data_IF_344695102839
#
_entry.id   IF_344695102839
#
_cell.length_a   1.000
_cell.length_b   1.000
_cell.length_c   1.000
_cell.angle_alpha   90.00
_cell.angle_beta   90.00
_cell.angle_gamma   90.00
#
_symmetry.space_group_name_H-M   'P 1'
#
loop_
_entity.id
_entity.type
_entity.pdbx_description
1 polymer ?
#
# COMPACT_ATOMS: atom_id res chain seq x y z
N UNK A 1 9.74 1.01 -5.48
CA UNK A 1 9.45 -0.56 -6.00
C UNK A 1 9.87 -1.03 -6.88
N UNK A 2 10.36 -2.60 -6.78
CA UNK A 2 11.04 -3.15 -7.07
C UNK A 2 10.30 -4.25 -8.36
N UNK A 3 8.86 -3.94 -7.99
CA UNK A 3 7.98 -4.64 -9.19
C UNK A 3 8.46 -6.17 -10.13
N UNK A 4 9.14 -7.04 -9.12
CA UNK A 4 9.59 -8.38 -9.37
C UNK A 4 10.24 -8.44 -10.42
N UNK A 5 11.28 -7.39 -10.95
CA UNK A 5 12.06 -7.07 -11.33
C UNK A 5 13.39 -8.20 -12.01
N UNK A 6 13.99 -8.88 -10.89
CA UNK A 6 15.12 -9.39 -10.85
C UNK A 6 14.43 -10.62 -10.60
N UNK A 7 15.68 -11.76 -11.07
CA UNK A 7 15.28 -13.19 -11.24
C UNK A 7 16.47 -13.82 -9.92
N UNK A 8 17.19 -12.86 -9.61
CA UNK A 8 18.06 -13.44 -8.27
C UNK A 8 19.05 -12.13 -7.98
N UNK A 9 18.97 -12.38 -5.95
CA UNK A 9 18.71 -11.56 -5.59
C UNK A 9 20.84 -10.94 -5.85
N UNK A 10 21.76 -11.77 -6.32
CA UNK A 10 23.10 -11.35 -6.47
C UNK A 10 22.70 -10.20 -7.77
N UNK A 11 22.21 -10.35 -8.83
CA UNK A 11 21.77 -9.33 -10.07
C UNK A 11 20.55 -7.80 -9.45
N UNK A 12 20.29 -7.98 -7.95
CA UNK A 12 19.59 -7.71 -7.43
C UNK A 12 20.38 -6.42 -6.77
N UNK A 13 21.38 -6.50 -5.95
CA UNK A 13 22.72 -6.56 -5.11
C UNK A 13 23.56 -5.66 -6.10
N UNK A 14 23.97 -6.58 -7.41
CA UNK A 14 24.92 -5.42 -8.00
C UNK A 14 24.24 -3.96 -9.07
N UNK A 15 23.00 -4.51 -9.13
CA UNK A 15 21.92 -3.01 -9.60
C UNK A 15 22.31 -2.28 -8.15
N UNK A 16 22.24 -2.42 -7.06
CA UNK A 16 21.74 -1.51 -5.82
C UNK A 16 22.84 -0.98 -5.88
N UNK A 17 23.81 -1.64 -5.96
CA UNK A 17 24.86 -1.19 -5.88
C UNK A 17 25.53 -0.09 -6.79
N UNK A 18 25.32 -0.32 -8.25
CA UNK A 18 25.66 1.27 -9.02
C UNK A 18 24.69 2.35 -8.89
N UNK A 19 23.36 1.95 -8.64
CA UNK A 19 22.59 2.71 -8.30
C UNK A 19 23.18 3.96 -7.18
N UNK A 20 23.37 3.04 -6.40
CA UNK A 20 24.35 3.90 -4.58
C UNK A 20 25.32 4.82 -4.89
N UNK A 21 26.45 4.65 -6.50
CA UNK A 21 27.23 5.49 -6.78
C UNK A 21 26.91 7.12 -7.42
N UNK A 22 25.55 7.21 -7.39
CA UNK A 22 25.04 8.12 -8.01
C UNK A 22 24.79 9.18 -7.06
N UNK A 23 25.82 10.22 -7.04
CA UNK A 23 25.66 11.37 -5.82
C UNK A 23 24.03 11.90 -5.94
N UNK A 24 23.61 11.90 -7.31
CA UNK A 24 22.11 13.07 -7.96
C UNK A 24 21.28 12.35 -6.64
N UNK A 25 21.14 10.77 -6.01
CA UNK A 25 20.42 9.84 -5.39
C UNK A 25 20.60 10.14 -4.27
N UNK A 26 21.54 10.77 -3.95
CA UNK A 26 21.71 10.52 -2.31
C UNK A 26 20.50 11.24 -1.02
N UNK A 27 20.03 12.15 -2.09
CA UNK A 27 19.16 12.39 -0.91
C UNK A 27 17.74 11.70 -0.90
N UNK A 28 17.30 11.17 -2.25
CA UNK A 28 16.71 9.74 -2.02
C UNK A 28 16.63 8.84 -1.41
N UNK A 29 18.11 7.96 -1.25
CA UNK A 29 18.99 7.23 -0.43
C UNK A 29 18.50 7.37 0.93
N UNK A 30 18.99 8.73 1.25
CA UNK A 30 18.94 8.75 2.97
C UNK A 30 17.20 8.84 3.57
N UNK A 31 16.58 9.11 2.54
CA UNK A 31 14.98 8.91 2.85
C UNK A 31 14.66 7.81 2.55
N UNK A 32 14.89 6.52 2.07
CA UNK A 32 14.67 5.52 1.82
C UNK A 32 14.03 4.57 2.92
N UNK A 33 12.63 4.52 2.80
CA UNK A 33 11.86 3.66 4.09
C UNK A 33 12.28 2.27 3.49
N UNK A 34 11.91 2.11 2.76
CA UNK A 34 11.96 -0.21 2.20
C UNK A 34 12.57 -0.07 0.66
N UNK A 35 12.23 -1.10 0.37
CA UNK A 35 12.78 -1.78 -1.28
C UNK A 35 11.54 -2.46 -1.30
N UNK A 36 10.24 -2.31 -1.84
CA UNK A 36 9.22 -3.29 -2.29
C UNK A 36 9.52 -4.55 -3.11
N UNK A 37 9.04 -6.06 -2.89
CA UNK A 37 9.63 -6.65 -3.99
C UNK A 37 10.44 -6.73 -5.24
N UNK A 38 11.73 -6.72 -4.99
CA UNK A 38 12.32 -6.53 -6.06
C UNK A 38 12.73 -7.79 -6.53
N UNK A 39 12.53 -8.90 -6.39
CA UNK A 39 12.52 -10.52 -6.28
C UNK A 39 10.95 -11.17 -7.45
N UNK A 40 11.32 -11.82 -8.43
CA UNK A 40 10.47 -11.84 -8.80
C UNK A 40 9.47 -13.47 -8.10
N UNK A 41 8.62 -13.06 -7.68
CA UNK A 41 7.53 -13.70 -6.64
C UNK A 41 7.63 -15.99 -6.86
N UNK A 42 8.12 -15.99 -7.98
CA UNK A 42 8.42 -17.51 -7.71
C UNK A 42 9.92 -18.06 -7.05
N UNK A 43 10.48 -16.79 -6.88
CA UNK A 43 11.88 -17.51 -6.33
C UNK A 43 11.46 -16.85 -4.67
N UNK A 44 11.15 -15.56 -4.79
CA UNK A 44 11.19 -14.53 -3.28
C UNK A 44 11.01 -15.19 -1.77
N UNK A 45 10.56 -16.29 -2.17
CA UNK A 45 10.21 -16.87 -0.71
C UNK A 45 10.98 -18.64 -0.61
N UNK A 46 12.11 -18.53 -1.42
CA UNK A 46 13.38 -19.27 -1.41
C UNK A 46 13.88 -19.68 -0.68
N UNK A 47 14.02 -20.62 0.02
CA UNK A 47 14.91 -20.32 1.76
C UNK A 47 16.27 -20.66 1.36
N UNK A 48 17.07 -20.81 -0.44
CA UNK A 48 18.25 -20.33 -0.51
C UNK A 48 18.26 -18.74 -0.17
N UNK A 49 17.36 -17.80 -0.61
CA UNK A 49 17.81 -16.41 -0.14
C UNK A 49 18.39 -16.26 1.16
N UNK A 50 17.89 -16.93 2.31
CA UNK A 50 18.24 -16.68 3.13
C UNK A 50 19.93 -16.86 3.79
N UNK A 51 20.77 -17.49 2.97
CA UNK A 51 22.24 -17.19 2.91
C UNK A 51 22.68 -15.95 2.47
N UNK A 52 22.11 -15.72 0.74
CA UNK A 52 22.45 -14.60 0.23
C UNK A 52 21.83 -13.36 0.71
N UNK A 53 20.89 -13.09 1.75
CA UNK A 53 20.62 -11.88 3.18
C UNK A 53 21.74 -12.14 4.03
N UNK A 54 22.21 -12.83 4.43
CA UNK A 54 23.02 -12.64 5.27
C UNK A 54 24.15 -12.45 4.72
N UNK A 55 24.37 -12.96 3.30
CA UNK A 55 26.21 -12.37 3.13
C UNK A 55 25.92 -10.71 2.99
N UNK A 56 24.61 -10.09 2.70
CA UNK A 56 24.47 -8.71 2.89
C UNK A 56 23.78 -8.26 3.92
N UNK A 57 24.25 -7.88 4.97
CA UNK A 57 23.83 -7.26 6.45
C UNK A 57 23.85 -5.88 5.99
N UNK A 58 23.95 -4.88 5.59
CA UNK A 58 24.20 -3.62 5.06
C UNK A 58 22.60 -3.35 4.39
N UNK A 59 22.32 -4.37 3.90
CA UNK A 59 20.72 -3.96 3.11
C UNK A 59 20.05 -3.18 3.56
N UNK A 60 19.23 -2.25 2.87
CA UNK A 60 18.21 -1.61 2.92
C UNK A 60 16.78 -2.31 3.48
N UNK A 61 16.06 -2.20 3.93
CA UNK A 61 14.54 -3.04 4.46
C UNK A 61 14.49 -3.60 3.57
N UNK A 62 13.95 -4.69 2.95
CA UNK A 62 13.12 -5.37 1.88
C UNK A 62 11.94 -5.56 2.27
N UNK A 63 10.61 -5.69 1.81
CA UNK A 63 9.54 -6.21 2.06
C UNK A 63 8.89 -6.79 0.58
N UNK A 64 8.04 -7.69 1.13
CA UNK A 64 7.13 -8.77 0.09
C UNK A 64 5.84 -7.79 -0.02
N UNK A 65 5.62 -8.21 -1.64
CA UNK A 65 3.90 -7.67 -2.08
C UNK A 65 3.43 -8.78 -2.90
N UNK A 66 3.56 -8.91 -4.21
CA UNK A 66 3.48 -9.93 -4.76
C UNK A 66 3.82 -11.20 -4.41
N UNK A 67 4.60 -11.40 -3.42
CA UNK A 67 4.20 -12.76 -2.88
C UNK A 67 3.56 -12.99 -1.79
N UNK A 68 2.91 -12.22 -1.05
CA UNK A 68 2.08 -12.18 -0.31
C UNK A 68 1.00 -12.77 -0.78
N UNK A 69 0.44 -14.09 -0.66
CA UNK A 69 -0.30 -14.74 -1.56
C UNK A 69 -0.99 -15.01 -0.55
N UNK A 70 -0.61 -16.00 0.21
CA UNK A 70 -1.09 -16.78 1.46
C UNK A 70 -0.69 -16.74 3.09
N UNK A 71 -1.38 -16.91 4.18
CA UNK A 71 -1.06 -16.64 5.50
C UNK A 71 0.09 -17.37 6.05
N UNK A 72 0.90 -18.21 5.29
CA UNK A 72 2.33 -18.46 5.52
C UNK A 72 3.44 -17.69 4.55
N UNK A 73 3.24 -16.69 3.27
CA UNK A 73 3.76 -15.99 3.30
C UNK A 73 4.77 -15.04 3.92
N UNK A 74 4.07 -14.12 4.88
CA UNK A 74 4.78 -13.28 5.69
C UNK A 74 5.71 -13.95 7.18
N UNK A 75 5.25 -15.24 7.24
CA UNK A 75 5.93 -15.82 8.24
C UNK A 75 7.41 -16.63 7.46
N UNK A 76 7.46 -17.08 6.07
CA UNK A 76 8.51 -17.79 5.21
C UNK A 76 9.29 -16.18 4.81
N UNK A 77 8.70 -15.47 4.63
CA UNK A 77 9.49 -14.26 4.62
C UNK A 77 10.51 -13.76 5.48
N UNK A 78 9.78 -13.24 6.87
CA UNK A 78 10.32 -12.78 8.09
C UNK A 78 11.60 -13.71 8.09
N UNK A 79 11.49 -15.30 8.15
CA UNK A 79 12.56 -16.11 8.42
C UNK A 79 13.35 -16.44 7.61
N UNK A 80 13.28 -15.62 6.08
CA UNK A 80 14.65 -15.46 5.02
C UNK A 80 15.51 -14.55 5.06
N UNK A 81 14.29 -12.85 6.16
CA UNK A 81 15.15 -11.97 6.19
C UNK A 81 14.64 -11.14 5.68
N UNK A 82 13.73 -10.87 5.27
CA UNK A 82 12.54 -9.85 4.66
C UNK A 82 12.28 -8.74 5.77
N UNK A 83 11.77 -7.82 5.72
CA UNK A 83 11.93 -6.63 6.82
C UNK A 83 10.00 -6.93 6.93
N UNK A 84 9.22 -7.27 6.32
CA UNK A 84 7.64 -7.15 6.13
C UNK A 84 7.12 -7.19 5.09
N UNK A 85 5.74 -6.57 4.91
CA UNK A 85 4.84 -6.79 3.63
C UNK A 85 4.24 -5.67 3.31
N UNK A 86 3.36 -5.44 1.97
CA UNK A 86 2.61 -4.68 1.86
C UNK A 86 1.21 -5.11 1.68
N UNK A 87 0.61 -4.32 2.60
CA UNK A 87 -0.97 -4.73 2.76
C UNK A 87 -1.77 -3.84 1.23
N UNK A 88 -2.84 -4.85 0.74
CA UNK A 88 -3.62 -4.44 -0.27
C UNK A 88 -4.88 -5.22 0.48
N UNK A 89 -5.86 -4.54 0.09
CA UNK A 89 -7.41 -4.72 0.64
C UNK A 89 -7.95 -5.90 -0.27
N UNK A 90 -7.27 -6.39 -1.49
CA UNK A 90 -7.53 -7.40 -1.88
C UNK A 90 -6.93 -8.55 -2.03
N UNK A 91 -5.91 -8.26 -0.70
CA UNK A 91 -5.18 -9.66 -0.61
C UNK A 91 -5.76 -10.84 1.18
N UNK A 92 -7.07 -9.45 0.99
CA UNK A 92 -7.82 -10.37 1.99
C UNK A 92 -7.32 -9.43 3.43
N UNK A 93 -8.72 -8.65 4.26
CA UNK A 93 -8.31 -8.29 5.80
C UNK A 93 -8.19 -8.79 6.69
N UNK A 94 -8.88 -9.93 7.10
CA UNK A 94 -8.44 -11.23 7.88
C UNK A 94 -6.96 -11.17 7.76
N UNK A 95 -6.26 -11.72 6.57
CA UNK A 95 -4.41 -11.66 6.74
C UNK A 95 -3.76 -10.27 7.26
N UNK A 96 -4.46 -9.09 6.22
CA UNK A 96 -4.27 -8.33 7.14
C UNK A 96 -3.85 -8.04 8.47
N UNK A 97 -4.90 -8.13 9.15
CA UNK A 97 -4.76 -8.44 10.23
C UNK A 97 -3.84 -9.11 10.83
N UNK A 98 -3.97 -10.51 10.38
CA UNK A 98 -2.93 -11.98 11.08
C UNK A 98 -1.23 -10.72 11.14
N UNK A 99 -1.33 -10.57 9.16
CA UNK A 99 0.13 -9.87 9.52
C UNK A 99 0.36 -8.97 10.48
N UNK A 100 -0.37 -7.79 10.15
CA UNK A 100 -0.10 -6.74 11.83
C UNK A 100 -0.05 -7.22 12.60
N UNK A 101 -0.48 -8.45 13.23
CA UNK A 101 -0.46 -8.85 14.85
C UNK A 101 1.07 -9.25 14.81
N UNK A 102 1.61 -10.33 13.27
CA UNK A 102 2.96 -10.92 13.72
C UNK A 102 3.95 -10.06 13.47
N UNK A 103 3.66 -9.08 12.66
CA UNK A 103 4.67 -7.54 12.48
C UNK A 103 5.15 -6.99 14.05
N UNK A 104 3.57 -6.72 14.49
CA UNK A 104 4.20 -5.84 15.92
C UNK A 104 4.55 -6.64 16.88
N UNK A 105 4.06 -8.07 17.37
CA UNK A 105 4.82 -9.11 18.05
C UNK A 105 6.39 -9.34 17.82
N UNK A 106 6.94 -9.19 16.68
CA UNK A 106 8.12 -9.14 16.40
C UNK A 106 8.77 -7.64 16.41
N UNK A 107 7.83 -6.59 16.66
CA UNK A 107 8.74 -5.32 16.79
C UNK A 107 8.85 -5.20 18.41
N UNK A 108 8.02 -5.77 19.34
CA UNK A 108 8.21 -5.82 20.56
C UNK A 108 9.44 -7.03 21.11
N UNK A 109 9.48 -7.96 20.56
CA UNK A 109 10.49 -8.39 20.49
C UNK A 109 12.10 -7.97 20.04
N UNK A 110 12.04 -6.98 19.34
CA UNK A 110 13.40 -5.96 18.98
C UNK A 110 13.47 -6.07 17.67
N UNK A 111 13.04 -7.04 16.19
CA UNK A 111 13.15 -6.91 15.56
C UNK A 111 12.66 -5.36 14.92
N UNK A 112 13.16 -5.42 13.87
CA UNK A 112 12.92 -3.82 13.08
C UNK A 112 12.08 -4.52 12.05
N UNK A 113 10.86 -4.33 12.06
CA UNK A 113 9.56 -4.77 10.96
C UNK A 113 8.70 -4.12 10.43
N UNK A 114 8.11 -3.74 9.27
CA UNK A 114 7.19 -2.62 8.75
C UNK A 114 6.38 -3.58 7.98
N UNK A 115 5.20 -2.52 7.73
CA UNK A 115 3.97 -2.65 7.11
C UNK A 115 3.85 -1.84 6.18
N UNK A 116 3.64 -1.47 4.94
CA UNK A 116 2.95 -0.60 3.89
C UNK A 116 1.85 -0.79 3.48
N UNK A 117 1.15 0.03 2.65
CA UNK A 117 -0.23 -0.19 2.20
C UNK A 117 -0.37 0.20 0.58
N UNK A 118 -1.07 -0.26 -0.49
CA UNK A 118 -1.44 0.53 -1.64
C UNK A 118 -2.50 0.40 -1.89
N UNK A 119 -3.14 1.41 -2.70
CA UNK A 119 -4.77 1.10 -3.07
C UNK A 119 -4.89 0.73 -4.32
N UNK A 120 -4.19 -0.25 -5.22
CA UNK A 120 -4.59 -0.45 -6.40
C UNK A 120 -5.44 0.45 -7.45
N UNK A 121 -4.98 1.41 -7.45
CA UNK A 121 -5.73 2.45 -8.18
C UNK A 121 -7.71 2.76 -7.77
N UNK A 122 -7.79 2.36 -6.66
CA UNK A 122 -8.98 2.12 -5.86
C UNK A 122 -9.29 3.75 -5.81
N UNK A 123 -10.42 4.10 -6.64
CA UNK A 123 -11.07 5.53 -6.24
C UNK A 123 -11.90 5.72 -5.97
N UNK A 124 -12.73 6.97 -4.96
CA UNK A 124 -14.08 7.22 -4.30
C UNK A 124 -15.12 6.49 -4.99
N UNK A 125 -16.26 6.49 -4.52
CA UNK A 125 -16.57 7.14 -3.11
C UNK A 125 -16.76 5.95 -2.45
N UNK A 126 -16.39 4.96 -2.33
CA UNK A 126 -16.81 3.74 -1.29
C UNK A 126 -15.13 3.00 -1.41
N UNK A 127 -14.68 2.79 -2.66
CA UNK A 127 -13.31 1.52 -2.33
C UNK A 127 -12.19 2.23 -1.83
N UNK A 128 -11.87 3.53 -2.02
CA UNK A 128 -11.03 4.35 -1.14
C UNK A 128 -11.09 4.54 0.37
N UNK A 129 -12.18 4.73 0.37
CA UNK A 129 -12.43 5.02 1.67
C UNK A 129 -12.74 3.67 2.65
N UNK A 130 -12.85 2.76 2.05
CA UNK A 130 -12.91 1.53 2.93
C UNK A 130 -11.73 1.26 3.17
N UNK A 131 -10.46 1.56 2.28
CA UNK A 131 -9.35 0.89 1.76
C UNK A 131 -8.53 1.62 3.30
N UNK A 132 -9.00 3.22 3.12
CA UNK A 132 -8.11 4.04 4.16
C UNK A 132 -8.55 3.63 5.75
N UNK A 133 -10.13 3.11 5.22
CA UNK A 133 -10.83 2.62 6.89
C UNK A 133 -9.17 0.61 7.38
N UNK A 134 -9.30 1.02 6.72
CA UNK A 134 -9.01 -0.54 6.93
C UNK A 134 -7.04 -0.31 6.77
N UNK A 135 -6.23 0.75 6.36
CA UNK A 135 -4.95 1.05 6.60
C UNK A 135 -5.13 1.91 8.42
N UNK A 136 -6.24 2.63 8.17
CA UNK A 136 -6.07 3.06 9.76
C UNK A 136 -5.95 2.19 10.55
N UNK A 137 -6.75 0.64 10.56
CA UNK A 137 -7.23 0.05 11.39
C UNK A 137 -5.99 -0.82 11.98
N UNK A 138 -5.23 -0.77 10.51
CA UNK A 138 -4.10 -1.91 11.15
C UNK A 138 -2.81 -1.23 11.05
N UNK A 139 -3.08 0.62 11.34
CA UNK A 139 -1.75 1.24 11.81
C UNK A 139 -0.84 1.58 10.27
N UNK A 140 -1.18 1.41 9.61
CA UNK A 140 -0.16 1.37 8.56
C UNK A 140 -0.19 2.82 7.90
N UNK A 141 1.47 3.90 8.59
CA UNK A 141 1.37 5.25 8.03
C UNK A 141 1.95 5.04 6.43
N UNK A 142 2.88 4.30 6.19
CA UNK A 142 2.91 4.89 4.78
C UNK A 142 1.99 3.70 3.68
N UNK A 143 1.56 4.60 2.91
CA UNK A 143 0.34 4.03 1.85
C UNK A 143 0.68 4.88 0.81
N UNK A 144 0.95 4.01 -0.68
CA UNK A 144 0.41 4.96 -1.78
C UNK A 144 -0.84 4.62 -2.19
N UNK A 145 -0.91 6.14 -2.76
CA UNK A 145 -2.17 6.33 -3.34
C UNK A 145 -2.67 6.53 -4.20
N UNK A 146 -2.52 5.48 -5.70
CA UNK A 146 -2.30 5.24 -7.23
C UNK A 146 -3.28 6.18 -7.83
N UNK A 147 -4.87 5.64 -7.11
CA UNK A 147 -5.94 6.32 -7.42
C UNK A 147 -5.42 7.90 -7.41
N UNK A 148 -5.26 8.31 -6.36
CA UNK A 148 -4.99 9.68 -6.38
C UNK A 148 -4.13 10.44 -7.71
N UNK A 149 -2.92 9.54 -8.00
CA UNK A 149 -2.00 9.96 -8.62
C UNK A 149 -2.42 9.72 -10.46
N UNK A 150 -2.97 8.77 -10.31
CA UNK A 150 -3.46 8.30 -12.29
C UNK A 150 -4.83 8.41 -12.47
N UNK A 151 -5.76 8.99 -11.64
CA UNK A 151 -7.18 9.26 -11.65
C UNK A 151 -7.47 10.32 -11.41
N UNK A 152 -8.51 11.04 -12.39
CA UNK A 152 -9.26 12.04 -11.86
C UNK A 152 -10.45 12.33 -11.02
N UNK A 153 -9.74 11.69 -9.83
CA UNK A 153 -10.19 12.03 -8.25
C UNK A 153 -12.13 11.78 -8.56
N UNK A 154 -12.56 12.03 -8.00
CA UNK A 154 -14.52 11.68 -7.93
C UNK A 154 -14.95 12.02 -9.53
N UNK A 155 -14.09 12.45 -10.46
CA UNK A 155 -14.45 13.54 -12.00
C UNK A 155 -15.77 12.33 -12.70
N UNK A 156 -16.05 10.93 -12.78
CA UNK A 156 -16.47 9.71 -12.91
C UNK A 156 -18.14 9.89 -12.45
N UNK A 157 -17.91 10.20 -11.06
CA UNK A 157 -19.27 10.33 -10.48
C UNK A 157 -20.56 11.42 -10.61
N UNK A 158 -21.25 11.22 -10.27
CA UNK A 158 -22.92 12.04 -10.86
C UNK A 158 -22.53 13.27 -9.59
N UNK A 159 -22.47 14.16 -9.96
CA UNK A 159 -21.81 15.51 -9.03
C UNK A 159 -23.18 15.65 -8.20
N UNK A 160 -24.08 14.99 -7.80
CA UNK A 160 -25.08 14.76 -6.44
C UNK A 160 -24.15 13.70 -5.53
N UNK A 161 -23.65 12.62 -5.72
CA UNK A 161 -22.17 11.78 -5.56
C UNK A 161 -21.47 12.57 -4.94
N UNK A 162 -20.70 13.28 -5.76
CA UNK A 162 -19.17 14.39 -5.58
C UNK A 162 -19.82 15.48 -4.15
N UNK A 163 -20.77 15.70 -4.70
CA UNK A 163 -21.51 16.32 -3.38
C UNK A 163 -21.75 16.03 -2.37
N UNK A 164 -22.64 14.84 -1.99
CA UNK A 164 -22.44 13.58 -0.72
C UNK A 164 -20.90 12.96 0.40
N UNK A 165 -19.91 13.14 -1.05
CA UNK A 165 -19.10 12.47 -0.21
C UNK A 165 -18.44 13.84 0.46
N UNK A 166 -18.18 14.84 -0.30
CA UNK A 166 -17.39 16.15 0.52
C UNK A 166 -18.09 16.66 1.38
N UNK A 167 -19.43 16.58 2.36
CA UNK A 167 -19.81 17.15 3.03
C UNK A 167 -19.95 15.94 4.06
N UNK A 168 -19.70 14.16 3.43
CA UNK A 168 -19.52 13.74 4.38
C UNK A 168 -18.58 13.51 5.14
N UNK A 169 -17.16 13.86 4.23
CA UNK A 169 -15.62 13.25 4.38
C UNK A 169 -14.80 15.20 4.14
N UNK A 170 -15.49 16.00 4.87
CA UNK A 170 -15.02 17.39 4.02
C UNK A 170 -13.41 17.50 4.60
N UNK A 171 -13.06 16.56 5.44
CA UNK A 171 -11.65 17.01 5.75
C UNK A 171 -10.58 16.59 4.65
N UNK A 172 -10.84 14.94 4.53
CA UNK A 172 -10.61 14.07 3.49
C UNK A 172 -10.26 14.30 1.90
N UNK A 173 -11.79 14.96 1.61
CA UNK A 173 -12.03 15.57 0.12
C UNK A 173 -11.57 17.10 0.38
N UNK A 174 -10.98 17.62 -0.74
CA UNK A 174 -11.50 19.05 -1.33
C UNK A 174 -11.49 19.05 -2.84
N UNK A 175 -12.46 19.86 -3.36
CA UNK A 175 -12.85 20.54 -4.62
C UNK A 175 -11.48 20.83 -5.36
N UNK A 176 -11.13 19.52 -6.36
CA UNK A 176 -9.98 20.04 -6.74
C UNK A 176 -9.66 21.15 -8.20
N UNK A 177 -8.79 21.80 -8.09
CA UNK A 177 -8.74 23.03 -9.00
C UNK A 177 -9.44 22.72 -10.68
N UNK A 178 -9.80 21.33 -10.82
CA UNK A 178 -10.34 21.28 -12.38
C UNK A 178 -11.83 21.00 -11.80
N UNK A 179 -12.48 21.17 -10.93
CA UNK A 179 -13.84 21.27 -10.77
C UNK A 179 -14.54 19.79 -10.02
N UNK A 180 -13.77 18.75 -9.58
CA UNK A 180 -13.76 17.68 -9.21
C UNK A 180 -13.62 17.11 -7.84
N UNK A 181 -13.64 16.74 -6.88
CA UNK A 181 -13.02 16.14 -5.61
C UNK A 181 -12.12 15.46 -5.55
N UNK A 182 -11.38 15.79 -5.48
CA UNK A 182 -9.91 14.86 -4.75
C UNK A 182 -9.42 14.76 -3.49
N UNK A 183 -8.81 13.44 -2.91
CA UNK A 183 -7.78 13.21 -2.03
C UNK A 183 -7.29 14.84 -1.27
N UNK A 184 -7.45 15.07 -0.22
CA UNK A 184 -7.12 16.36 0.48
C UNK A 184 -5.76 15.59 1.31
N UNK A 185 -4.63 15.78 0.15
CA UNK A 185 -3.34 15.04 0.48
C UNK A 185 -2.13 16.67 1.14
N UNK A 186 -1.95 16.40 2.37
CA UNK A 186 -0.98 17.96 2.78
C UNK A 186 -0.07 17.63 4.07
N UNK A 187 1.23 18.23 2.66
CA UNK A 187 2.73 17.92 3.56
C UNK A 187 2.70 16.21 3.49
N UNK A 188 2.46 15.39 2.63
CA UNK A 188 2.10 13.99 2.41
C UNK A 188 1.12 13.49 3.31
N UNK A 189 0.48 13.57 4.21
CA UNK A 189 -0.56 13.21 5.38
C UNK A 189 -2.35 13.33 4.62
N UNK A 190 -2.60 12.89 5.33
CA UNK A 190 -4.37 12.32 4.89
C UNK A 190 -5.01 12.71 6.36
N UNK A 191 -6.31 13.53 6.65
CA UNK A 191 -6.81 13.36 7.76
C UNK A 191 -7.63 12.60 7.46
N UNK A 192 -8.03 11.07 8.44
CA UNK A 192 -9.01 10.59 8.29
C UNK A 192 -10.19 10.23 9.46
N UNK A 193 -10.38 11.61 9.82
CA UNK A 193 -11.08 11.52 11.45
C UNK A 193 -12.57 11.44 10.69
N UNK A 194 -13.06 11.41 10.13
CA UNK A 194 -14.47 11.28 9.48
C UNK A 194 -14.26 9.62 8.86
N UNK A 195 -13.23 9.23 8.53
CA UNK A 195 -13.38 7.48 8.00
C UNK A 195 -13.43 6.99 9.62
N UNK A 196 -12.77 7.20 10.26
CA UNK A 196 -12.44 6.56 11.55
C UNK A 196 -13.79 6.43 12.18
N UNK A 197 -14.61 7.38 12.50
CA UNK A 197 -16.22 7.47 12.97
C UNK A 197 -17.11 7.07 12.72
N UNK A 198 -16.66 6.04 11.12
CA UNK A 198 -18.11 5.71 10.43
C UNK A 198 -17.76 3.92 10.23
N UNK A 199 -18.18 3.04 10.15
CA UNK A 199 -18.56 2.08 10.03
C UNK A 199 -18.08 1.66 8.59
N UNK A 200 -16.39 0.95 8.51
CA UNK A 200 -15.98 0.61 7.10
C UNK A 200 -15.69 2.26 6.63
N UNK A 201 -15.29 3.40 6.91
CA UNK A 201 -15.10 4.58 6.70
C UNK A 201 -16.54 5.21 5.50
N UNK A 202 -17.35 4.14 5.84
CA UNK A 202 -18.34 4.82 4.89
C UNK A 202 -19.73 5.55 5.99
N UNK A 203 -20.08 7.15 5.09
CA UNK A 203 -20.58 7.63 6.59
C UNK A 203 -22.14 7.88 5.68
N UNK A 204 -22.21 7.27 4.59
CA UNK A 204 -23.84 7.81 3.50
C UNK A 204 -24.22 6.39 2.82
N UNK A 205 -25.42 6.88 2.30
CA UNK A 205 -26.23 5.59 1.40
C UNK A 205 -25.33 6.05 0.37
N UNK A 206 -24.95 5.37 -0.97
CA UNK A 206 -24.88 5.58 -2.49
C UNK A 206 -25.91 5.53 -3.04
N UNK A 207 -26.40 6.22 -3.71
CA UNK A 207 -27.43 5.95 -4.87
C UNK A 207 -27.42 5.40 -6.03
N UNK A 208 -27.74 4.23 -6.18
CA UNK A 208 -27.48 3.19 -7.26
C UNK A 208 -28.34 3.53 -8.44
N UNK A 209 -29.50 4.73 -7.83
CA UNK A 209 -30.27 4.75 -9.48
C UNK A 209 -29.39 5.36 -10.37
N UNK A 210 -27.93 6.18 -9.82
CA UNK A 210 -27.67 7.38 -10.55
C UNK A 210 -26.14 6.21 -11.77
N UNK A 211 -26.59 5.34 -11.31
CA UNK A 211 -25.19 4.44 -12.16
C UNK A 211 -25.71 3.84 -13.49
N UNK A 212 -25.19 3.32 -14.09
CA UNK A 212 -25.84 2.91 -15.41
C UNK A 212 -25.41 0.89 -15.07
N UNK A 213 -26.55 0.30 -15.47
CA UNK A 213 -26.52 -1.19 -15.21
C UNK A 213 -25.36 -1.72 -16.29
N UNK A 214 -24.60 -2.83 -15.61
CA UNK A 214 -23.71 -3.71 -16.40
C UNK A 214 -24.25 -4.68 -17.28
N UNK A 215 -24.39 -4.70 -18.54
CA UNK A 215 -25.32 -5.90 -19.00
C UNK A 215 -24.21 -7.05 -18.87
N UNK A 216 -24.67 -8.20 -17.97
CA UNK A 216 -23.56 -8.92 -18.18
C UNK A 216 -24.11 -9.79 -19.76
N UNK A 217 -23.02 -9.79 -20.94
CA UNK A 217 -23.42 -11.21 -21.75
C UNK A 217 -23.05 -12.59 -21.13
N UNK A 218 -24.02 -13.12 -21.16
CA UNK A 218 -24.05 -14.57 -21.19
C UNK A 218 -23.32 -15.22 -21.66
#
# INVERSE_FOLDING_TARGET
DGNEQFKSISKFRDYWTEINKEKSLNKFFKNLLFIEQPLHRDIALMNSLKDEFNEWPERPPIIIDESDGELESLPNALSIGYSGTSHKNCKGIFKGIANACLLESNRQAGMATMMSGEDLCNVGPIAVIQDLAVMATLGIESVERNGHHYMAGLSQFPKKTQTQVINTHPELYIEGKMGWPTLKIANGEINLESVNEQPLGVGFALDLSVFEKVQIQE
#
